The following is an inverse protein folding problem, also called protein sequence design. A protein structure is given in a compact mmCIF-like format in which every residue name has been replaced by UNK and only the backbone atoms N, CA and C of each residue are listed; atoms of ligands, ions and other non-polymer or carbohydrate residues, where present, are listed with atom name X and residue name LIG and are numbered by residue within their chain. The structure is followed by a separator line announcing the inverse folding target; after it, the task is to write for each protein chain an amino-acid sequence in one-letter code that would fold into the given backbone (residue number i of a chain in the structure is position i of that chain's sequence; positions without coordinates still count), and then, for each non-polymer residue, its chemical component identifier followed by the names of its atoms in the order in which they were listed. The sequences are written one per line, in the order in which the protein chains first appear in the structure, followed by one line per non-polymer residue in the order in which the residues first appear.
data_IF_741919886907
#
_entry.id   IF_741919886907
#
_cell.length_a   1.000
_cell.length_b   1.000
_cell.length_c   1.000
_cell.angle_alpha   90.00
_cell.angle_beta   90.00
_cell.angle_gamma   90.00
#
_symmetry.space_group_name_H-M   'P 1'
#
loop_
_entity.id
_entity.type
_entity.pdbx_description
1 polymer ?
#
# COMPACT_ATOMS: atom_id res chain seq x y z
N UNK A 1 -16.42 69.50 -25.29
CA UNK A 1 -16.56 68.09 -25.25
C UNK A 1 -15.71 66.98 -25.02
N UNK A 2 -15.20 66.75 -23.97
CA UNK A 2 -14.24 65.92 -23.17
C UNK A 2 -14.57 64.45 -23.95
N UNK A 3 -13.61 63.99 -23.96
CA UNK A 3 -13.67 62.77 -25.59
C UNK A 3 -14.41 61.67 -24.60
N UNK A 4 -15.81 61.39 -24.65
CA UNK A 4 -16.36 60.08 -24.64
C UNK A 4 -15.58 59.04 -25.01
N UNK A 5 -15.85 59.08 -26.37
CA UNK A 5 -15.21 58.02 -26.64
C UNK A 5 -13.77 57.70 -26.21
N UNK A 6 -12.99 58.51 -25.57
CA UNK A 6 -11.35 57.81 -25.01
C UNK A 6 -12.25 57.53 -23.39
N UNK A 7 -13.48 57.58 -22.84
CA UNK A 7 -13.48 57.07 -21.69
C UNK A 7 -13.99 55.58 -21.90
N UNK A 8 -14.77 55.16 -23.06
CA UNK A 8 -15.27 53.80 -23.95
C UNK A 8 -14.39 52.90 -24.08
N UNK A 9 -12.90 53.30 -24.44
CA UNK A 9 -12.07 52.95 -24.99
C UNK A 9 -11.64 52.29 -23.47
N UNK A 10 -11.27 53.35 -22.49
CA UNK A 10 -10.08 53.25 -21.37
C UNK A 10 -11.01 51.95 -20.37
N UNK A 11 -12.07 52.32 -20.31
CA UNK A 11 -13.22 51.08 -19.81
C UNK A 11 -13.21 50.01 -20.45
N UNK A 12 -13.18 49.19 -21.96
CA UNK A 12 -12.93 48.50 -22.88
C UNK A 12 -11.75 47.74 -22.41
N UNK A 13 -10.56 48.50 -21.89
CA UNK A 13 -9.07 47.96 -22.17
C UNK A 13 -9.54 47.88 -20.74
N UNK A 14 -9.84 48.46 -19.50
CA UNK A 14 -9.68 48.29 -18.18
C UNK A 14 -10.03 46.70 -18.11
N UNK A 15 -11.46 46.65 -18.81
CA UNK A 15 -11.94 45.49 -18.27
C UNK A 15 -11.64 44.21 -19.17
N UNK A 16 -10.97 43.99 -20.13
CA UNK A 16 -10.23 43.01 -20.77
C UNK A 16 -8.62 42.71 -19.81
N UNK A 17 -8.08 43.60 -19.75
CA UNK A 17 -7.25 43.22 -18.46
C UNK A 17 -7.26 42.67 -17.52
N UNK A 18 -9.06 43.05 -16.44
CA UNK A 18 -9.13 42.31 -15.52
C UNK A 18 -9.73 40.90 -15.97
N UNK A 19 -10.03 40.68 -17.60
CA UNK A 19 -10.74 39.45 -18.00
C UNK A 19 -9.35 38.02 -17.86
N UNK A 20 -8.42 38.93 -18.60
CA UNK A 20 -7.26 38.04 -18.76
C UNK A 20 -6.59 37.64 -17.70
N UNK A 21 -6.16 38.97 -16.61
CA UNK A 21 -6.03 38.72 -15.16
C UNK A 21 -6.74 37.50 -14.74
N UNK A 22 -8.11 37.37 -14.55
CA UNK A 22 -8.92 36.38 -13.45
C UNK A 22 -9.09 35.02 -14.55
N UNK A 23 -8.41 34.91 -16.61
CA UNK A 23 -8.42 33.84 -16.54
C UNK A 23 -7.20 32.83 -16.49
N UNK A 24 -6.01 33.86 -16.36
CA UNK A 24 -4.85 33.91 -15.76
C UNK A 24 -5.01 33.06 -14.42
N UNK A 25 -5.23 33.77 -13.44
CA UNK A 25 -5.86 32.91 -12.20
C UNK A 25 -6.39 32.00 -12.06
N UNK A 26 -7.44 31.74 -12.92
CA UNK A 26 -8.50 30.82 -12.93
C UNK A 26 -7.51 29.28 -13.54
N UNK A 27 -6.54 29.60 -14.38
CA UNK A 27 -5.91 28.29 -15.22
C UNK A 27 -4.63 28.20 -13.89
N UNK A 28 -3.93 28.68 -13.51
CA UNK A 28 -2.82 28.40 -12.39
C UNK A 28 -3.76 27.71 -11.31
N UNK A 29 -4.71 28.52 -10.75
CA UNK A 29 -5.89 27.71 -9.59
C UNK A 29 -5.43 25.62 -9.97
N UNK A 30 -6.36 26.01 -11.25
CA UNK A 30 -6.45 24.34 -12.45
C UNK A 30 -5.41 23.50 -12.26
N UNK A 31 -4.17 24.23 -12.30
CA UNK A 31 -2.83 23.59 -12.66
C UNK A 31 -2.40 23.16 -11.03
N UNK A 32 -2.26 24.08 -10.04
CA UNK A 32 -1.73 23.67 -8.31
C UNK A 32 -2.74 22.63 -7.83
N UNK A 33 -4.25 22.66 -8.51
CA UNK A 33 -4.96 21.30 -7.46
C UNK A 33 -4.73 20.53 -8.41
N UNK A 34 -4.39 20.16 -10.06
CA UNK A 34 -3.77 18.94 -10.01
C UNK A 34 -2.93 18.63 -9.32
N UNK A 35 -1.93 19.50 -9.63
CA UNK A 35 -0.27 19.15 -8.75
C UNK A 35 -0.74 18.50 -7.33
N UNK A 36 -1.55 19.12 -6.72
CA UNK A 36 -1.67 18.95 -5.70
C UNK A 36 -2.58 17.51 -5.19
N UNK A 37 -3.11 17.19 -6.15
CA UNK A 37 -3.88 15.75 -6.31
C UNK A 37 -2.82 14.70 -6.37
N UNK A 38 -2.04 15.07 -7.28
CA UNK A 38 -0.56 14.15 -7.83
C UNK A 38 -0.10 13.95 -6.42
N UNK A 39 0.14 15.07 -5.85
CA UNK A 39 1.11 14.31 -4.88
C UNK A 39 0.44 13.82 -3.81
N UNK A 40 -1.01 14.00 -3.37
CA UNK A 40 -1.98 13.39 -2.28
C UNK A 40 -1.76 11.49 -3.24
N UNK A 41 -2.12 11.61 -4.70
CA UNK A 41 -1.60 10.02 -4.58
C UNK A 41 -0.63 9.69 -4.60
N UNK A 42 -0.10 10.06 -4.87
CA UNK A 42 1.48 9.46 -4.50
C UNK A 42 1.97 9.53 -2.90
N UNK A 43 1.74 10.75 -2.20
CA UNK A 43 1.70 9.62 -0.93
C UNK A 43 0.79 8.93 -0.08
N UNK A 44 -0.15 8.49 -1.08
CA UNK A 44 -1.49 7.53 -0.91
C UNK A 44 -0.38 6.43 -0.87
N UNK A 45 -0.13 6.17 -1.93
CA UNK A 45 0.45 4.67 -2.55
C UNK A 45 2.26 4.48 -2.02
N UNK A 46 2.85 5.83 -1.77
CA UNK A 46 3.86 4.82 -0.75
C UNK A 46 4.15 5.16 0.53
N UNK A 47 2.66 5.45 1.36
CA UNK A 47 1.94 5.05 2.78
C UNK A 47 1.71 3.26 2.18
N UNK A 48 0.76 3.18 1.24
CA UNK A 48 0.23 1.81 0.95
C UNK A 48 1.66 0.96 0.65
N UNK A 49 2.68 1.34 -0.16
CA UNK A 49 3.71 -0.14 -0.48
C UNK A 49 4.77 -0.02 0.58
N UNK A 50 4.93 1.12 1.90
CA UNK A 50 5.28 0.87 2.95
C UNK A 50 4.80 -0.29 4.17
N UNK A 51 3.42 -0.19 4.32
CA UNK A 51 2.82 -0.81 5.32
C UNK A 51 2.92 -2.56 4.43
N UNK A 52 2.60 -2.89 3.25
CA UNK A 52 2.12 -3.76 2.66
C UNK A 52 3.87 -4.46 2.69
N UNK A 53 4.76 -3.54 2.14
CA UNK A 53 5.94 -4.51 2.18
C UNK A 53 6.64 -5.07 4.21
N UNK A 54 6.29 -3.86 4.82
CA UNK A 54 6.61 -4.11 6.22
C UNK A 54 5.75 -5.34 6.22
N UNK A 55 4.65 -5.25 6.08
CA UNK A 55 3.42 -6.37 7.03
C UNK A 55 4.30 -7.31 6.28
N UNK A 56 4.50 -7.58 5.07
CA UNK A 56 4.81 -8.80 4.38
C UNK A 56 5.92 -9.47 4.65
N UNK A 57 7.16 -9.11 5.01
CA UNK A 57 8.23 -9.09 5.66
C UNK A 57 8.26 -10.21 6.73
N UNK A 58 7.71 -8.83 7.62
CA UNK A 58 7.34 -9.26 9.22
C UNK A 58 6.22 -10.60 9.22
N UNK A 59 4.94 -11.34 8.25
CA UNK A 59 4.43 -12.11 8.77
C UNK A 59 4.99 -13.18 7.98
N UNK A 60 5.81 -13.42 6.95
CA UNK A 60 6.94 -14.27 6.84
C UNK A 60 7.44 -14.16 7.43
N UNK A 61 8.55 -13.45 8.30
CA UNK A 61 9.55 -13.97 9.20
C UNK A 61 8.65 -14.67 10.61
N UNK A 62 7.67 -14.16 11.11
CA UNK A 62 7.13 -14.48 11.71
C UNK A 62 6.38 -16.12 12.19
N UNK A 63 5.61 -16.27 10.98
CA UNK A 63 5.55 -17.78 10.13
C UNK A 63 7.05 -18.65 10.57
N UNK A 64 7.71 -18.86 9.74
CA UNK A 64 9.03 -19.21 9.80
C UNK A 64 9.59 -19.63 10.80
N UNK A 65 9.23 -18.77 12.29
CA UNK A 65 9.71 -19.09 13.36
C UNK A 65 8.63 -19.90 14.35
N UNK A 66 7.37 -19.74 14.07
CA UNK A 66 6.49 -20.41 14.80
C UNK A 66 6.34 -21.87 13.88
N UNK A 67 6.29 -22.17 12.45
CA UNK A 67 6.49 -23.42 11.82
C UNK A 67 7.62 -23.81 12.30
N UNK A 68 8.71 -23.80 12.28
CA UNK A 68 9.79 -24.47 12.58
C UNK A 68 10.13 -24.49 14.08
N UNK A 69 9.15 -23.96 14.90
CA UNK A 69 9.04 -24.29 16.50
C UNK A 69 9.61 -25.79 16.43
N UNK A 70 10.47 -26.19 17.76
CA UNK A 70 10.58 -27.55 18.12
C UNK A 70 10.15 -27.83 19.48
N UNK A 71 9.53 -26.80 19.84
CA UNK A 71 9.15 -26.76 21.35
C UNK A 71 10.09 -26.08 22.24
N UNK A 72 10.78 -25.19 22.00
CA UNK A 72 11.91 -24.64 22.31
C UNK A 72 11.46 -22.94 22.98
N UNK A 73 10.41 -22.93 22.06
CA UNK A 73 9.71 -21.07 22.40
C UNK A 73 8.67 -21.39 22.93
N UNK A 74 8.24 -20.72 24.73
CA UNK A 74 7.67 -20.52 25.52
C UNK A 74 5.74 -20.19 24.54
N UNK A 75 4.88 -20.20 25.21
CA UNK A 75 3.95 -19.68 24.55
C UNK A 75 3.78 -18.80 24.42
N UNK A 76 4.33 -17.42 25.50
CA UNK A 76 4.21 -16.18 25.15
C UNK A 76 5.25 -15.50 24.37
N UNK A 77 6.33 -16.65 23.81
CA UNK A 77 6.93 -15.88 22.77
C UNK A 77 5.97 -16.44 21.27
N UNK A 78 5.38 -17.37 21.03
CA UNK A 78 4.91 -17.67 20.32
C UNK A 78 3.34 -16.76 19.99
N UNK A 79 2.61 -15.82 21.07
CA UNK A 79 1.94 -15.32 21.08
C UNK A 79 2.55 -13.80 20.10
N UNK A 80 3.87 -13.45 20.87
CA UNK A 80 4.51 -12.47 20.30
C UNK A 80 4.32 -12.63 18.67
N UNK A 81 4.15 -13.60 18.41
CA UNK A 81 4.67 -13.72 16.77
C UNK A 81 3.45 -13.70 16.04
N UNK A 82 2.59 -13.54 16.66
CA UNK A 82 1.26 -12.84 15.88
C UNK A 82 1.28 -12.00 14.95
N UNK A 83 0.41 -12.13 13.68
CA UNK A 83 1.12 -10.95 12.51
C UNK A 83 0.45 -9.81 13.09
N UNK A 84 1.03 -8.37 12.55
CA UNK A 84 1.17 -6.98 12.95
C UNK A 84 -0.74 -6.54 12.35
N UNK A 85 -1.04 -5.90 13.28
CA UNK A 85 -2.32 -5.70 12.30
C UNK A 85 -2.15 -4.48 11.47
N UNK A 86 -2.81 -4.70 10.07
CA UNK A 86 -3.09 -3.40 8.93
C UNK A 86 -3.64 -2.29 9.79
N UNK A 87 -2.70 -0.96 9.90
CA UNK A 87 -3.12 0.43 10.44
C UNK A 87 -3.38 1.42 9.52
N UNK A 88 -2.11 1.78 7.92
CA UNK A 88 -2.22 2.55 7.54
C UNK A 88 -3.55 2.12 5.94
N UNK A 89 -3.86 1.03 5.78
CA UNK A 89 -4.86 0.38 4.54
C UNK A 89 -6.07 0.79 5.28
N UNK A 90 -6.85 0.28 6.18
CA UNK A 90 -8.03 0.77 6.41
C UNK A 90 -8.22 1.89 6.51
N UNK A 91 -7.04 3.26 6.91
CA UNK A 91 -7.51 4.33 7.12
C UNK A 91 -7.00 5.04 5.35
N UNK A 92 -6.81 4.55 4.57
CA UNK A 92 -6.58 5.19 3.74
C UNK A 92 -7.31 4.12 2.26
N UNK A 93 -8.22 3.47 2.56
CA UNK A 93 -9.19 2.71 1.69
C UNK A 93 -9.95 3.48 0.96
N UNK A 94 -10.37 4.22 1.71
CA UNK A 94 -11.54 5.91 1.32
C UNK A 94 -10.72 6.50 -0.06
N UNK A 95 -9.58 6.87 -0.03
CA UNK A 95 -8.67 7.45 -0.92
C UNK A 95 -8.39 6.99 -1.71
N UNK A 96 -8.63 5.42 -1.72
CA UNK A 96 -8.17 4.64 -3.13
C UNK A 96 -8.64 5.26 -4.71
N UNK A 97 -9.96 6.15 -4.67
CA UNK A 97 -10.14 6.66 -5.35
C UNK A 97 -9.21 7.79 -6.24
N UNK A 98 -8.28 8.39 -5.61
CA UNK A 98 -7.29 9.38 -6.00
C UNK A 98 -5.91 8.48 -6.86
N UNK A 99 -6.04 6.62 -6.76
CA UNK A 99 -4.79 6.39 -7.62
C UNK A 99 -5.23 6.13 -9.04
N UNK A 100 -3.74 6.27 -9.82
CA UNK A 100 -4.83 4.87 -10.91
C UNK A 100 -5.58 3.86 -10.96
N UNK A 101 -6.71 3.79 -11.84
CA UNK A 101 -7.52 2.09 -11.72
C UNK A 101 -6.76 1.13 -11.35
N UNK A 102 -5.26 1.00 -11.96
CA UNK A 102 -5.11 -0.26 -12.01
C UNK A 102 -4.07 -0.40 -10.64
N UNK A 103 -3.73 0.77 -9.79
CA UNK A 103 -2.82 0.69 -9.12
C UNK A 103 -4.14 0.35 -8.00
N UNK A 104 -5.16 0.72 -7.79
CA UNK A 104 -5.89 0.83 -6.57
C UNK A 104 -6.37 -0.94 -7.10
N UNK A 105 -6.92 -1.53 -7.58
CA UNK A 105 -7.23 -2.54 -8.09
C UNK A 105 -5.95 -3.61 -7.59
N UNK A 106 -4.57 -3.47 -7.72
CA UNK A 106 -3.40 -3.93 -7.38
C UNK A 106 -3.00 -4.11 -6.29
N UNK A 107 -3.55 -2.75 -5.10
CA UNK A 107 -3.28 -2.40 -3.67
C UNK A 107 -4.45 -3.24 -3.33
N UNK A 108 -6.02 -3.47 -3.78
CA UNK A 108 -6.83 -3.81 -2.87
C UNK A 108 -6.66 -5.59 -2.81
N UNK A 109 -6.17 -6.02 -4.13
CA UNK A 109 -5.93 -7.43 -4.21
C UNK A 109 -4.71 -8.12 -3.18
N UNK A 110 -3.64 -6.94 -3.34
CA UNK A 110 -2.35 -7.56 -2.39
C UNK A 110 -2.52 -7.68 -0.96
N UNK A 111 -3.25 -6.47 -0.21
CA UNK A 111 -3.91 -6.41 1.22
C UNK A 111 -4.97 -7.72 1.42
N UNK A 112 -5.98 -7.57 0.30
CA UNK A 112 -6.53 -8.91 0.87
C UNK A 112 -5.66 -10.24 0.63
N UNK A 113 -4.59 -9.82 -0.14
CA UNK A 113 -3.55 -11.80 -0.35
C UNK A 113 -2.75 -11.86 1.20
N UNK A 114 -2.64 -10.52 1.25
CA UNK A 114 -1.42 -10.42 2.90
C UNK A 114 -2.46 -10.87 4.17
N UNK A 115 -3.53 -9.96 4.02
CA UNK A 115 -4.42 -10.54 5.25
C UNK A 115 -5.30 -11.84 5.30
N UNK A 116 -4.80 -12.67 3.87
CA UNK A 116 -5.35 -14.16 3.87
C UNK A 116 -3.92 -15.22 4.66
N UNK A 117 -2.77 -14.27 3.95
CA UNK A 117 -1.14 -15.02 4.78
C UNK A 117 -1.29 -14.78 6.54
N UNK A 118 -1.66 -13.24 6.67
CA UNK A 118 -1.58 -13.08 8.23
C UNK A 118 -2.45 -14.08 8.79
N UNK A 119 -3.61 -14.28 8.54
CA UNK A 119 -4.42 -15.38 9.02
C UNK A 119 -4.11 -16.90 9.62
N UNK A 120 -3.45 -17.45 8.09
CA UNK A 120 -3.03 -18.66 8.05
C UNK A 120 -1.39 -18.50 8.96
N UNK A 121 -0.70 -16.96 8.95
CA UNK A 121 0.03 -17.27 10.63
C UNK A 121 -0.10 -17.47 11.29
N UNK A 122 -1.40 -17.03 11.64
CA UNK A 122 -2.07 -17.13 12.79
C UNK A 122 -2.60 -18.66 13.18
N UNK A 123 -3.45 -19.52 12.53
CA UNK A 123 -3.58 -20.69 12.24
C UNK A 123 -2.38 -21.56 12.84
N UNK A 124 -1.20 -21.09 12.44
CA UNK A 124 0.00 -21.80 12.67
C UNK A 124 0.61 -21.71 14.04
N UNK A 125 0.37 -19.97 14.44
CA UNK A 125 1.18 -20.27 15.79
C UNK A 125 -0.58 -20.50 17.14
N UNK A 126 -1.26 -20.30 16.42
CA UNK A 126 -2.12 -21.34 17.56
C UNK A 126 -1.92 -22.94 17.47
N UNK A 127 -1.80 -23.70 16.19
CA UNK A 127 -1.56 -24.84 16.42
C UNK A 127 -0.19 -24.76 16.67
N UNK A 128 1.15 -24.17 16.82
CA UNK A 128 2.39 -24.41 17.47
C UNK A 128 2.02 -24.37 19.28
N UNK A 129 1.39 -23.12 19.74
CA UNK A 129 0.30 -23.18 20.75
C UNK A 129 0.04 -24.39 21.64
N UNK A 130 -0.96 -24.80 20.81
CA UNK A 130 -1.55 -26.29 21.38
C UNK A 130 -0.93 -27.73 21.34
N UNK A 131 0.37 -27.65 20.76
CA UNK A 131 0.93 -28.49 20.37
C UNK A 131 0.43 -29.51 19.40
N UNK A 132 -0.07 -28.62 18.63
CA UNK A 132 -1.08 -29.67 17.23
C UNK A 132 -0.58 -29.09 15.80
N UNK A 133 0.72 -28.31 15.59
CA UNK A 133 1.46 -28.13 14.40
C UNK A 133 1.49 -29.41 14.01
N UNK A 134 1.42 -29.81 12.37
CA UNK A 134 1.89 -30.60 11.84
C UNK A 134 2.83 -30.27 10.79
N UNK A 135 3.60 -30.70 10.57
CA UNK A 135 5.05 -30.21 9.92
C UNK A 135 4.29 -30.02 8.06
N UNK A 136 3.40 -31.12 7.52
CA UNK A 136 2.71 -31.39 6.26
C UNK A 136 1.88 -29.86 6.59
N UNK A 137 0.90 -29.65 7.01
CA UNK A 137 0.60 -28.36 6.94
C UNK A 137 1.31 -27.20 6.85
N UNK A 138 2.29 -27.03 7.84
CA UNK A 138 3.27 -25.74 7.39
C UNK A 138 3.64 -25.59 6.37
N UNK A 139 4.23 -27.02 5.52
CA UNK A 139 5.05 -26.77 4.27
C UNK A 139 3.97 -26.54 3.61
N UNK A 140 2.47 -26.90 3.38
CA UNK A 140 1.22 -26.39 2.53
C UNK A 140 1.42 -24.97 2.23
N UNK A 141 1.03 -24.15 3.83
CA UNK A 141 1.02 -22.86 4.12
C UNK A 141 1.96 -21.97 3.81
N UNK A 142 3.91 -22.50 3.79
CA UNK A 142 4.41 -21.98 3.30
C UNK A 142 4.76 -22.00 1.62
N UNK A 143 4.29 -23.25 1.01
CA UNK A 143 3.92 -23.05 -0.56
C UNK A 143 3.30 -22.31 -0.53
N UNK A 144 1.78 -22.22 -0.27
CA UNK A 144 0.84 -21.41 -0.87
C UNK A 144 1.86 -19.79 -0.82
N UNK A 145 2.08 -19.26 0.48
CA UNK A 145 3.03 -18.33 0.50
C UNK A 145 3.61 -17.94 -0.22
N UNK A 146 4.90 -18.67 -0.77
CA UNK A 146 6.08 -18.89 -1.71
C UNK A 146 5.46 -18.52 -3.11
N UNK A 147 4.37 -19.13 -3.16
CA UNK A 147 3.62 -18.60 -4.88
C UNK A 147 2.63 -17.70 -4.87
N UNK A 148 2.61 -16.64 -3.89
CA UNK A 148 1.79 -15.44 -3.80
C UNK A 148 2.93 -14.21 -3.63
N UNK A 149 4.74 -14.76 -3.23
CA UNK A 149 5.55 -13.91 -3.03
C UNK A 149 5.84 -12.97 -3.85
N UNK A 150 5.63 -13.47 -5.18
CA UNK A 150 6.15 -12.22 -6.49
C UNK A 150 5.08 -11.33 -6.45
N UNK A 151 3.78 -11.91 -6.68
CA UNK A 151 2.79 -10.82 -6.64
C UNK A 151 2.45 -10.04 -5.86
N UNK A 152 3.11 -10.51 -4.32
CA UNK A 152 2.88 -9.02 -3.01
C UNK A 152 3.92 -8.14 -3.67
N UNK A 153 5.23 -8.79 -3.88
CA UNK A 153 6.15 -7.50 -4.18
C UNK A 153 6.02 -6.67 -5.75
N UNK A 154 5.18 -7.39 -6.61
CA UNK A 154 5.25 -6.91 -8.10
C UNK A 154 4.16 -5.39 -7.45
N UNK A 155 2.98 -5.94 -6.21
CA UNK A 155 2.00 -4.58 -5.94
C UNK A 155 3.57 -3.66 -5.34
N UNK A 156 4.05 -4.14 -4.29
CA UNK A 156 4.40 -2.97 -3.68
C UNK A 156 5.71 -2.10 -4.54
N UNK A 157 6.07 -2.80 -5.97
CA UNK A 157 6.85 -1.95 -6.90
C UNK A 157 5.76 -0.99 -7.67
N UNK A 158 4.39 -1.60 -7.77
CA UNK A 158 3.61 -1.23 -8.86
C UNK A 158 3.09 0.38 -7.66
N UNK A 159 3.36 0.62 -6.37
CA UNK A 159 2.93 1.51 -5.70
C UNK A 159 4.33 2.24 -4.85
N UNK A 160 4.99 2.55 -5.89
CA UNK A 160 7.00 2.88 -5.44
C UNK A 160 7.64 2.62 -4.38
N UNK A 161 7.13 1.48 -4.04
CA UNK A 161 7.95 0.83 -3.14
C UNK A 161 8.94 0.05 -3.72
N UNK A 162 10.51 -0.28 -2.86
CA UNK A 162 11.17 -1.35 -2.77
C UNK A 162 10.87 -2.96 -2.49
N UNK A 163 10.64 -3.97 -3.16
CA UNK A 163 10.14 -5.08 -3.19
C UNK A 163 10.97 -5.51 -1.80
N UNK A 164 10.55 -6.90 -1.36
CA UNK A 164 11.16 -7.24 -0.27
C UNK A 164 12.09 -8.19 -0.87
N UNK A 165 13.83 -8.10 -0.42
CA UNK A 165 14.97 -9.20 -0.92
C UNK A 165 14.75 -10.45 -0.61
N UNK A 166 15.29 -11.30 -1.09
CA UNK A 166 14.87 -12.63 -0.85
C UNK A 166 13.92 -13.68 -0.98
N UNK A 167 13.71 -15.04 -0.86
CA UNK A 167 12.69 -15.59 -0.97
C UNK A 167 12.56 -16.05 0.76
N UNK A 168 11.55 -15.71 1.31
CA UNK A 168 11.38 -16.31 2.10
C UNK A 168 10.91 -18.30 2.08
N UNK A 169 11.01 -18.90 3.12
CA UNK A 169 10.93 -20.58 2.86
C UNK A 169 12.00 -21.36 2.74
N UNK A 170 13.15 -20.56 2.14
CA UNK A 170 14.37 -21.86 1.48
C UNK A 170 14.67 -22.78 2.33
N UNK A 171 14.24 -22.97 3.88
CA UNK A 171 14.70 -23.91 4.74
C UNK A 171 13.39 -24.93 4.91
N UNK A 172 12.12 -24.55 3.72
CA UNK A 172 11.44 -25.55 3.99
C UNK A 172 11.49 -26.68 2.15
N UNK A 173 12.79 -26.02 1.72
CA UNK A 173 12.97 -26.46 0.50
C UNK A 173 12.28 -25.88 -1.06
N UNK A 174 12.01 -24.81 -0.13
CA UNK A 174 10.77 -23.98 -1.70
C UNK A 174 12.01 -23.14 -2.11
N UNK A 175 12.65 -23.45 -3.54
CA UNK A 175 13.04 -22.34 -4.39
C UNK A 175 11.86 -22.49 -5.51
N UNK A 176 12.03 -21.09 -5.95
CA UNK A 176 11.43 -20.43 -7.11
C UNK A 176 11.99 -21.46 -8.55
#
# INVERSE_FOLDING_TARGET
MQSWMGNVIGAAIGLIAILIGALWNAHLTRKRDTHLREQEARSISSALAAELRTTLDMTASRFMQAALDRGGMSKEVLLALRPPALVVWPKLADKLGLLEPRVAVTAIQAFSLLDWHMAMTGVTIDEAINGSLKKEAAMLRAQAFANDWHRLNAAIEMLGGEPVKGLPFVEFGIGL
#
